data_IF_406082926227
#
_entry.id   IF_406082926227
#
_cell.length_a   1.000
_cell.length_b   1.000
_cell.length_c   1.000
_cell.angle_alpha   90.00
_cell.angle_beta   90.00
_cell.angle_gamma   90.00
#
_symmetry.space_group_name_H-M   'P 1'
#
loop_
_entity.id
_entity.type
_entity.pdbx_description
1 polymer ?
#
# COMPACT_ATOMS: atom_id res chain seq x y z
N UNK A 1 20.87 14.19 -2.51
CA UNK A 1 20.05 12.90 -3.39
C UNK A 1 20.51 11.51 -2.97
N UNK A 2 22.09 12.14 -4.11
CA UNK A 2 23.04 10.64 -4.44
C UNK A 2 23.61 9.94 -2.95
N UNK A 3 23.87 11.03 -1.88
CA UNK A 3 24.63 11.18 -0.40
C UNK A 3 23.68 10.03 0.51
N UNK A 4 22.37 10.53 0.47
CA UNK A 4 21.24 9.79 1.07
C UNK A 4 21.24 8.49 0.60
N UNK A 5 21.20 8.26 -0.62
CA UNK A 5 20.98 6.88 -1.36
C UNK A 5 22.31 6.02 -0.58
N UNK A 6 23.30 6.74 -0.90
CA UNK A 6 24.17 6.37 0.14
C UNK A 6 23.98 5.68 1.61
N UNK A 7 23.77 6.69 2.00
CA UNK A 7 23.29 6.10 3.71
C UNK A 7 22.66 5.11 4.18
N UNK A 8 21.48 4.91 2.74
CA UNK A 8 20.47 4.10 2.98
C UNK A 8 20.91 2.75 2.48
N UNK A 9 22.00 2.53 1.79
CA UNK A 9 22.90 1.28 1.11
C UNK A 9 23.94 1.06 2.05
N UNK A 10 24.52 1.94 2.97
CA UNK A 10 25.27 1.41 3.85
C UNK A 10 24.41 0.86 4.70
N UNK A 11 23.75 1.71 5.21
CA UNK A 11 22.66 1.13 6.52
C UNK A 11 22.11 -0.51 6.30
N UNK A 12 21.55 -0.57 5.03
CA UNK A 12 20.91 -2.01 4.71
C UNK A 12 22.53 -2.76 4.63
N UNK A 13 23.17 -2.89 4.47
CA UNK A 13 24.44 -3.71 4.04
C UNK A 13 24.87 -3.76 5.44
N UNK A 14 25.19 -3.11 6.80
CA UNK A 14 25.10 -3.16 7.94
C UNK A 14 24.16 -3.78 8.95
N UNK A 15 23.14 -4.07 8.35
CA UNK A 15 21.43 -4.51 8.83
C UNK A 15 20.92 -3.57 9.87
N UNK A 16 21.38 -2.21 9.46
CA UNK A 16 21.00 -1.00 10.37
C UNK A 16 19.72 -0.85 9.79
N UNK A 17 18.93 0.22 10.60
CA UNK A 17 17.12 0.66 9.66
C UNK A 17 17.51 2.19 9.70
N UNK A 18 17.20 2.38 7.81
CA UNK A 18 17.22 3.69 7.98
C UNK A 18 16.30 4.62 7.28
N UNK A 19 15.77 5.35 7.35
CA UNK A 19 14.85 6.46 7.12
C UNK A 19 14.94 7.79 6.66
N UNK A 20 14.16 8.83 5.77
CA UNK A 20 14.82 9.63 5.37
C UNK A 20 13.65 10.47 6.06
N UNK A 21 14.07 11.56 6.73
CA UNK A 21 13.23 12.34 7.21
C UNK A 21 12.76 13.84 7.39
N UNK A 22 12.32 14.81 7.05
CA UNK A 22 12.11 16.05 6.79
C UNK A 22 12.27 16.33 5.46
N UNK A 23 11.90 18.03 4.56
CA UNK A 23 11.60 17.95 3.51
C UNK A 23 12.69 19.04 3.23
N UNK A 24 12.75 18.62 1.43
CA UNK A 24 13.67 20.29 1.09
C UNK A 24 15.22 20.39 1.48
N UNK A 25 15.39 21.19 1.98
CA UNK A 25 17.16 21.25 2.25
C UNK A 25 16.92 20.70 4.11
N UNK A 26 16.09 20.82 4.86
CA UNK A 26 16.15 19.71 6.01
C UNK A 26 16.17 18.49 6.07
N UNK A 27 15.82 17.67 4.55
CA UNK A 27 15.56 16.50 4.61
C UNK A 27 17.22 15.88 4.90
N UNK A 28 16.85 14.39 5.92
CA UNK A 28 18.09 14.06 6.53
C UNK A 28 17.81 12.47 6.56
N UNK A 29 18.84 11.64 6.59
CA UNK A 29 18.40 10.56 7.20
C UNK A 29 18.46 10.09 8.16
N UNK A 30 18.29 9.48 8.62
CA UNK A 30 18.36 8.47 10.26
C UNK A 30 18.44 6.90 9.99
N UNK A 31 19.52 6.69 10.64
CA UNK A 31 19.65 5.46 11.07
C UNK A 31 19.91 5.06 12.11
N UNK A 32 19.46 3.76 12.28
CA UNK A 32 18.74 3.40 13.69
C UNK A 32 19.51 1.85 14.08
N UNK A 33 20.50 1.32 14.36
CA UNK A 33 20.89 0.45 15.20
C UNK A 33 19.24 -0.35 16.40
N UNK A 34 18.11 -0.72 15.45
CA UNK A 34 17.06 -1.40 15.98
C UNK A 34 17.26 -3.08 16.25
N UNK A 35 18.69 -3.60 15.82
CA UNK A 35 18.56 -5.09 15.64
C UNK A 35 18.51 -5.89 16.61
N UNK A 36 19.01 -5.42 17.98
CA UNK A 36 18.55 -6.25 19.05
C UNK A 36 16.93 -6.18 19.21
N UNK A 37 16.15 -5.49 18.96
CA UNK A 37 15.11 -5.29 19.08
C UNK A 37 14.09 -5.81 18.02
N UNK A 38 14.60 -5.97 17.06
CA UNK A 38 14.29 -6.49 15.97
C UNK A 38 13.86 -8.01 15.83
N UNK A 39 15.13 -8.52 16.65
CA UNK A 39 15.56 -10.26 17.05
C UNK A 39 14.49 -10.36 18.05
N UNK A 40 14.33 -9.92 19.58
CA UNK A 40 13.26 -9.96 20.52
C UNK A 40 12.00 -9.99 20.08
N UNK A 41 11.67 -8.99 18.83
CA UNK A 41 10.21 -8.78 18.36
C UNK A 41 10.17 -9.95 17.35
N UNK A 42 11.05 -10.42 16.79
CA UNK A 42 10.94 -11.77 15.99
C UNK A 42 10.83 -12.93 16.99
N UNK A 43 11.58 -13.05 17.44
CA UNK A 43 11.78 -14.44 18.75
C UNK A 43 10.10 -14.06 19.11
N UNK A 44 9.74 -13.31 19.86
CA UNK A 44 8.25 -12.58 20.47
C UNK A 44 7.02 -13.38 19.25
N UNK A 45 7.26 -12.87 18.27
CA UNK A 45 5.91 -13.34 17.64
C UNK A 45 5.86 -14.53 16.77
N UNK A 46 7.23 -15.18 16.77
CA UNK A 46 6.88 -16.28 15.59
C UNK A 46 6.78 -17.37 16.68
N UNK A 47 6.31 -16.80 17.95
CA UNK A 47 5.87 -17.97 19.02
C UNK A 47 4.51 -17.96 19.44
N UNK A 48 3.58 -16.88 18.66
CA UNK A 48 2.77 -16.75 18.83
C UNK A 48 1.75 -17.67 18.07
N UNK A 49 1.09 -18.42 19.57
CA UNK A 49 -0.09 -19.64 18.85
C UNK A 49 -1.39 -19.43 17.88
N UNK A 50 -2.02 -20.00 17.18
CA UNK A 50 -2.95 -19.50 15.95
C UNK A 50 -4.32 -18.23 17.52
N UNK A 51 -4.76 -17.93 16.69
CA UNK A 51 -5.86 -16.76 17.77
C UNK A 51 -4.96 -16.07 18.77
N UNK A 52 -3.28 -16.24 18.57
CA UNK A 52 -2.97 -15.47 19.90
C UNK A 52 -2.52 -13.96 19.29
N UNK A 53 -2.79 -13.06 20.09
CA UNK A 53 -1.95 -11.95 20.30
C UNK A 53 -0.88 -11.31 21.69
N UNK A 54 -0.52 -10.43 20.81
CA UNK A 54 0.64 -9.57 21.25
C UNK A 54 0.29 -8.06 20.87
N UNK A 55 0.28 -7.18 22.22
CA UNK A 55 0.43 -5.82 21.95
C UNK A 55 1.70 -5.26 22.60
N UNK A 56 2.45 -4.03 21.83
CA UNK A 56 3.13 -3.47 22.13
C UNK A 56 3.02 -2.20 22.78
N UNK A 57 2.82 -1.69 24.01
CA UNK A 57 3.37 -0.34 24.55
C UNK A 57 3.32 1.07 23.67
N UNK A 58 2.66 1.77 24.39
CA UNK A 58 3.32 3.53 23.50
C UNK A 58 4.51 3.93 23.51
N UNK A 59 4.69 3.59 24.51
CA UNK A 59 6.44 3.62 25.17
C UNK A 59 7.59 3.12 24.19
N UNK A 60 7.12 2.12 23.14
CA UNK A 60 8.33 1.55 22.16
C UNK A 60 8.85 2.70 21.02
N UNK A 61 7.94 3.78 21.18
CA UNK A 61 8.07 5.25 19.87
C UNK A 61 7.96 4.40 18.30
N UNK A 62 7.80 5.54 17.68
CA UNK A 62 7.41 5.43 16.54
C UNK A 62 8.43 4.60 15.21
N UNK A 63 9.52 4.39 15.93
CA UNK A 63 10.52 3.80 14.74
C UNK A 63 10.28 2.20 14.93
N UNK A 64 10.49 2.03 16.93
CA UNK A 64 10.21 0.84 17.19
C UNK A 64 8.88 0.23 16.63
N UNK A 65 7.65 0.78 16.47
CA UNK A 65 6.39 0.37 15.97
C UNK A 65 6.52 -0.01 14.66
N UNK A 66 7.21 1.06 13.72
CA UNK A 66 7.49 0.63 12.37
C UNK A 66 7.96 -1.04 12.53
N UNK A 67 9.09 -1.18 13.09
CA UNK A 67 9.74 -2.53 13.02
C UNK A 67 9.30 -3.51 13.41
N UNK A 68 8.21 -3.36 14.43
CA UNK A 68 7.46 -4.46 14.84
C UNK A 68 6.22 -4.83 13.74
N UNK A 69 5.68 -3.90 12.77
CA UNK A 69 4.64 -3.82 11.86
C UNK A 69 5.18 -4.63 10.36
N UNK A 70 6.63 -4.58 10.35
CA UNK A 70 7.61 -5.24 9.10
C UNK A 70 7.93 -6.54 9.48
N UNK A 71 8.04 -6.64 10.72
CA UNK A 71 8.59 -8.21 11.11
C UNK A 71 6.92 -9.22 11.62
N UNK A 72 6.04 -8.58 11.60
CA UNK A 72 4.44 -9.09 11.79
C UNK A 72 4.34 -9.47 10.32
N UNK A 73 4.20 -8.38 9.21
CA UNK A 73 3.56 -8.55 7.66
C UNK A 73 4.92 -9.73 7.49
N UNK A 74 5.75 -9.86 7.73
CA UNK A 74 7.19 -11.04 7.00
C UNK A 74 6.92 -12.13 8.08
N UNK A 75 6.54 -12.20 8.69
CA UNK A 75 5.79 -13.53 9.41
C UNK A 75 4.55 -13.72 9.12
N UNK A 76 3.77 -13.07 8.78
CA UNK A 76 2.50 -13.10 7.42
C UNK A 76 1.50 -12.71 8.92
N UNK A 77 1.96 -12.00 9.88
CA UNK A 77 0.95 -11.61 11.27
C UNK A 77 -0.31 -10.50 10.81
N UNK A 78 -1.42 -10.63 11.43
CA UNK A 78 -2.04 -9.04 11.49
C UNK A 78 -1.23 -8.23 12.15
N UNK A 79 -1.32 -7.16 11.97
CA UNK A 79 -1.11 -6.12 12.92
C UNK A 79 -1.75 -4.56 12.85
N UNK A 80 -2.20 -3.79 13.91
CA UNK A 80 -2.72 -3.08 13.84
C UNK A 80 -2.21 -2.09 14.81
N UNK A 81 -2.13 -0.13 14.36
CA UNK A 81 -1.57 0.38 15.17
C UNK A 81 -3.21 0.68 15.78
N UNK A 82 -2.87 0.98 17.27
CA UNK A 82 -4.67 1.30 17.92
C UNK A 82 -4.23 2.79 18.87
N UNK A 83 -5.11 3.80 19.17
CA UNK A 83 -5.03 4.66 20.03
C UNK A 83 -4.26 6.40 18.92
N UNK A 84 -4.66 6.93 20.03
CA UNK A 84 -4.03 8.66 19.68
C UNK A 84 -3.01 9.09 20.79
N UNK A 85 -1.61 9.72 20.05
CA UNK A 85 -0.71 10.32 20.65
C UNK A 85 0.01 9.08 21.50
N UNK A 86 -0.05 9.71 22.93
CA UNK A 86 0.45 8.81 23.85
C UNK A 86 0.04 7.07 24.35
N UNK A 87 -1.22 7.29 24.05
CA UNK A 87 -1.72 5.97 23.89
C UNK A 87 -1.99 5.11 22.90
N UNK A 88 -0.94 5.28 22.17
CA UNK A 88 -0.67 4.33 20.70
C UNK A 88 0.20 3.75 20.54
N UNK A 89 -0.55 2.18 20.59
CA UNK A 89 -0.25 0.93 20.90
C UNK A 89 0.16 0.04 19.57
N UNK A 90 0.78 -0.81 19.40
CA UNK A 90 0.48 -2.00 18.16
C UNK A 90 0.46 -3.39 18.66
N UNK A 91 -0.58 -3.81 18.22
CA UNK A 91 -1.45 -5.33 18.19
C UNK A 91 -0.97 -6.18 16.71
N UNK A 92 -0.35 -7.31 17.53
CA UNK A 92 -0.19 -8.18 16.57
C UNK A 92 -0.55 -9.27 16.80
N UNK A 93 -1.13 -9.99 15.47
CA UNK A 93 -1.92 -11.19 16.03
C UNK A 93 -2.34 -12.34 14.80
N UNK A 94 -1.85 -13.69 15.54
CA UNK A 94 -2.02 -14.64 14.71
C UNK A 94 -3.35 -15.41 14.20
N UNK A 95 -3.63 -14.49 13.14
CA UNK A 95 -5.34 -14.51 12.82
C UNK A 95 -5.41 -15.02 11.98
N UNK A 96 -4.70 -16.32 11.45
CA UNK A 96 -4.67 -16.97 10.35
C UNK A 96 -6.32 -18.17 9.81
N UNK A 97 -6.24 -18.87 11.14
CA UNK A 97 -7.01 -20.06 11.28
C UNK A 97 -8.73 -18.62 11.28
N UNK A 98 -8.82 -17.71 11.88
CA UNK A 98 -9.93 -17.17 11.77
C UNK A 98 -10.07 -16.18 10.89
N UNK A 99 -9.08 -15.46 9.64
CA UNK A 99 -9.41 -15.51 8.33
C UNK A 99 -9.68 -16.42 7.51
N UNK A 100 -9.06 -17.91 7.59
CA UNK A 100 -9.83 -18.91 6.71
C UNK A 100 -11.16 -19.28 7.28
N UNK A 101 -11.69 -19.22 8.07
CA UNK A 101 -13.00 -19.20 9.43
C UNK A 101 -14.16 -18.46 8.31
N UNK A 102 -13.39 -16.86 8.66
CA UNK A 102 -14.06 -15.82 7.69
C UNK A 102 -14.26 -15.38 5.85
N UNK A 103 -13.42 -15.92 5.61
CA UNK A 103 -13.14 -16.69 4.20
C UNK A 103 -14.31 -17.77 4.08
N UNK A 104 -14.37 -19.24 4.55
CA UNK A 104 -15.10 -20.16 4.15
C UNK A 104 -16.44 -19.72 4.42
N UNK A 105 -16.30 -18.65 5.45
CA UNK A 105 -18.01 -18.08 5.67
C UNK A 105 -18.92 -17.38 4.74
N UNK A 106 -17.73 -16.39 4.46
CA UNK A 106 -17.75 -15.48 3.26
C UNK A 106 -18.27 -16.07 1.43
N UNK A 107 -17.14 -17.17 1.49
CA UNK A 107 -17.71 -17.96 0.29
C UNK A 107 -18.52 -18.23 0.31
N UNK A 108 -19.26 -18.79 1.01
CA UNK A 108 -20.46 -19.25 0.99
C UNK A 108 -21.90 -18.80 1.02
N UNK A 109 -21.86 -17.13 1.33
CA UNK A 109 -22.98 -15.78 0.76
C UNK A 109 -23.42 -16.01 -0.47
N UNK A 110 -24.26 -16.29 -0.81
CA UNK A 110 -24.94 -15.93 -2.29
C UNK A 110 -24.94 -14.60 -2.84
N UNK A 111 -25.05 -14.42 -4.44
CA UNK A 111 -25.10 -12.60 -4.81
C UNK A 111 -26.14 -12.29 -4.27
N UNK A 112 -25.65 -10.57 -3.68
CA UNK A 112 -26.70 -9.65 -2.98
C UNK A 112 -26.89 -10.00 -1.23
N UNK A 113 -26.16 -11.56 -0.92
CA UNK A 113 -26.81 -11.77 0.44
C UNK A 113 -25.65 -10.90 1.49
N UNK A 114 -25.94 -10.64 2.60
CA UNK A 114 -25.07 -10.03 3.69
C UNK A 114 -24.41 -11.07 5.04
N UNK A 115 -23.49 -10.93 5.67
CA UNK A 115 -23.16 -11.56 6.59
C UNK A 115 -22.95 -10.39 8.04
N UNK A 116 -23.59 -10.10 8.90
CA UNK A 116 -23.40 -9.29 9.79
C UNK A 116 -22.29 -10.14 11.18
N UNK A 117 -21.16 -9.83 11.06
CA UNK A 117 -20.49 -10.79 12.25
C UNK A 117 -20.63 -10.11 13.70
N UNK A 118 -20.18 -10.84 14.50
CA UNK A 118 -20.41 -10.30 15.93
C UNK A 118 -19.63 -8.82 16.64
N UNK A 119 -20.15 -8.31 17.42
CA UNK A 119 -20.18 -7.08 17.76
C UNK A 119 -18.29 -7.43 18.69
N UNK A 120 -18.32 -8.70 19.30
CA UNK A 120 -17.53 -8.96 20.40
C UNK A 120 -15.51 -9.10 19.81
N UNK A 121 -15.61 -9.06 18.12
CA UNK A 121 -14.53 -9.06 17.81
C UNK A 121 -13.74 -7.64 17.95
N UNK A 122 -12.15 -8.07 18.25
CA UNK A 122 -11.47 -6.97 18.40
C UNK A 122 -11.26 -6.04 16.97
N UNK A 123 -10.58 -5.31 17.17
CA UNK A 123 -10.13 -3.93 16.36
C UNK A 123 -9.95 -4.77 15.25
N UNK A 124 -8.72 -5.17 15.50
CA UNK A 124 -7.82 -6.26 14.37
C UNK A 124 -8.38 -7.48 13.95
N UNK A 125 -9.24 -8.41 14.38
CA UNK A 125 -10.42 -9.23 14.28
C UNK A 125 -11.26 -8.36 13.00
N UNK A 126 -11.99 -7.32 13.70
CA UNK A 126 -12.69 -6.36 12.60
C UNK A 126 -11.84 -6.22 11.02
N UNK A 127 -10.77 -5.82 11.65
CA UNK A 127 -9.61 -5.38 9.98
C UNK A 127 -9.60 -6.75 9.50
N UNK A 128 -8.87 -7.83 9.87
CA UNK A 128 -9.07 -9.00 9.45
C UNK A 128 -10.22 -9.65 8.20
N UNK A 129 -11.04 -9.37 8.81
CA UNK A 129 -12.59 -9.31 7.90
C UNK A 129 -12.65 -8.19 6.85
N UNK A 130 -12.53 -7.11 7.03
CA UNK A 130 -12.39 -6.08 5.93
C UNK A 130 -11.43 -6.50 5.14
N UNK A 131 -10.33 -7.03 5.53
CA UNK A 131 -9.49 -7.59 4.18
C UNK A 131 -9.50 -8.67 3.63
N UNK A 132 -10.29 -9.70 4.23
CA UNK A 132 -10.62 -10.63 3.43
C UNK A 132 -12.23 -10.58 2.87
N UNK A 133 -12.87 -10.00 2.89
CA UNK A 133 -13.91 -9.52 1.94
C UNK A 133 -13.23 -8.44 1.10
N UNK A 134 -12.36 -7.43 0.77
CA UNK A 134 -11.29 -7.22 -0.03
C UNK A 134 -10.71 -7.90 -0.54
N UNK A 135 -10.29 -9.19 -0.26
CA UNK A 135 -9.17 -10.17 -1.39
C UNK A 135 -10.10 -10.57 -2.03
N UNK A 136 -11.87 -10.98 -1.65
CA UNK A 136 -13.33 -11.50 -2.35
C UNK A 136 -13.86 -10.34 -3.00
N UNK A 137 -13.35 -9.86 -3.22
CA UNK A 137 -14.23 -8.56 -3.71
C UNK A 137 -15.44 -8.06 -2.84
N UNK A 138 -15.73 -8.08 -2.27
CA UNK A 138 -17.21 -8.02 -1.60
C UNK A 138 -17.31 -6.63 -0.47
N UNK A 139 -18.37 -5.79 -0.71
CA UNK A 139 -18.49 -4.99 -0.28
C UNK A 139 -18.53 -4.83 1.73
N UNK A 140 -17.57 -4.37 2.74
CA UNK A 140 -17.24 -4.41 3.82
C UNK A 140 -17.73 -3.33 4.59
N UNK A 141 -18.45 -2.87 5.61
CA UNK A 141 -18.80 -1.74 6.57
C UNK A 141 -18.80 -1.91 7.75
N UNK A 142 -18.44 -1.25 8.56
CA UNK A 142 -18.29 -0.90 10.10
C UNK A 142 -19.45 -0.13 10.61
N UNK A 143 -20.61 -1.20 11.63
CA UNK A 143 -21.35 -0.15 11.68
C UNK A 143 -21.90 -0.58 13.19
N UNK A 144 -22.68 0.40 13.89
CA UNK A 144 -22.76 0.74 15.42
C UNK A 144 -21.38 1.64 15.77
N UNK A 145 -21.45 1.78 17.33
CA UNK A 145 -20.43 2.61 17.94
C UNK A 145 -20.40 1.92 19.11
N UNK A 146 -19.13 2.09 19.94
CA UNK A 146 -18.60 1.17 21.15
C UNK A 146 -18.55 -0.39 21.34
N UNK A 147 -19.03 -0.69 21.68
CA UNK A 147 -19.43 -2.26 22.35
C UNK A 147 -20.18 -2.73 21.14
N UNK A 148 -21.22 -1.89 20.96
CA UNK A 148 -22.24 -2.68 20.15
C UNK A 148 -22.06 -2.27 18.33
N UNK A 149 -20.87 -2.01 18.11
CA UNK A 149 -19.45 -1.97 17.16
C UNK A 149 -19.49 -3.33 16.05
N UNK A 150 -20.05 -3.68 14.97
CA UNK A 150 -19.90 -4.57 14.47
C UNK A 150 -19.43 -4.34 12.56
N UNK A 151 -18.91 -5.73 12.04
CA UNK A 151 -18.86 -5.54 10.85
C UNK A 151 -19.94 -6.25 9.86
N UNK A 152 -20.66 -5.45 8.86
CA UNK A 152 -21.27 -6.01 8.04
C UNK A 152 -20.55 -6.65 6.78
N UNK A 153 -20.81 -7.61 6.27
CA UNK A 153 -19.92 -7.69 4.65
C UNK A 153 -21.56 -8.26 3.59
N UNK A 154 -21.02 -7.75 2.57
CA UNK A 154 -22.10 -8.10 1.37
C UNK A 154 -21.73 -8.12 -0.08
N UNK A 155 -21.96 -9.59 -0.32
CA UNK A 155 -21.97 -10.25 -1.27
C UNK A 155 -22.51 -9.35 -2.61
N UNK A 156 -21.45 -8.46 -3.77
CA UNK A 156 -22.47 -7.45 -4.56
C UNK A 156 -23.14 -8.92 -5.71
N UNK A 157 -24.14 -8.07 -5.89
CA UNK A 157 -25.02 -8.92 -7.23
C UNK A 157 -24.15 -8.81 -8.63
N UNK A 158 -24.57 -10.34 -9.34
CA UNK A 158 -23.75 -10.35 -10.21
C UNK A 158 -24.46 -9.48 -11.79
N UNK A 159 -23.25 -8.70 -11.96
CA UNK A 159 -23.40 -7.96 -12.90
C UNK A 159 -23.30 -6.23 -12.46
N UNK A 160 -23.38 -6.09 -11.02
CA UNK A 160 -23.45 -4.67 -10.23
C UNK A 160 -22.13 -4.33 -9.71
N UNK A 161 -21.14 -4.11 -11.04
CA UNK A 161 -19.44 -4.20 -10.00
C UNK A 161 -19.87 -2.25 -9.83
N UNK A 162 -20.45 -1.73 -8.63
CA UNK A 162 -19.83 -0.77 -8.16
C UNK A 162 -18.46 -0.41 -7.51
N UNK A 163 -17.57 0.15 -8.44
CA UNK A 163 -16.75 0.93 -7.75
C UNK A 163 -16.95 1.67 -6.52
N UNK A 164 -16.99 0.74 -5.36
CA UNK A 164 -16.97 1.45 -4.26
C UNK A 164 -15.34 1.05 -3.67
N UNK A 165 -14.39 2.15 -3.96
CA UNK A 165 -13.69 2.86 -3.14
C UNK A 165 -13.40 2.53 -1.85
N UNK A 166 -13.16 1.13 -1.16
CA UNK A 166 -13.09 1.16 -0.19
C UNK A 166 -12.23 2.21 1.08
N UNK A 167 -12.89 2.79 1.52
CA UNK A 167 -12.36 4.62 1.99
C UNK A 167 -11.72 3.63 3.07
N UNK A 168 -10.87 3.36 3.29
CA UNK A 168 -10.02 2.85 4.81
C UNK A 168 -9.63 3.88 5.56
N UNK A 169 -10.45 4.75 6.11
CA UNK A 169 -10.26 6.15 6.35
C UNK A 169 -10.89 6.51 7.96
N UNK A 170 -11.13 5.00 8.56
CA UNK A 170 -11.59 5.44 9.76
C UNK A 170 -11.31 5.21 10.92
N UNK A 171 -9.61 4.38 10.97
CA UNK A 171 -9.23 3.41 12.23
C UNK A 171 -7.75 4.15 12.51
N UNK A 172 -7.79 5.02 13.44
CA UNK A 172 -6.72 5.33 14.46
C UNK A 172 -5.63 6.62 13.40
N UNK A 173 -5.62 7.16 14.07
CA UNK A 173 -4.15 8.32 14.17
C UNK A 173 -3.60 8.85 12.81
N UNK A 174 -2.96 10.32 12.71
CA UNK A 174 -2.09 10.33 11.92
C UNK A 174 -1.13 10.10 11.86
N UNK A 175 -0.39 8.75 11.92
CA UNK A 175 0.26 8.70 10.37
C UNK A 175 0.51 9.17 9.78
N UNK A 176 1.03 10.51 9.14
CA UNK A 176 1.16 10.27 7.30
C UNK A 176 0.87 9.44 6.70
N UNK A 177 -0.21 8.15 6.62
CA UNK A 177 -0.07 6.95 5.89
C UNK A 177 -0.16 8.07 4.54
N UNK A 178 1.08 7.73 3.70
CA UNK A 178 1.21 8.09 2.25
C UNK A 178 0.00 7.71 1.20
N UNK A 179 -0.69 8.81 1.24
CA UNK A 179 -2.00 8.37 0.53
C UNK A 179 -1.51 7.65 -1.35
N UNK A 180 -2.43 6.93 -1.18
CA UNK A 180 -2.21 6.73 -2.77
C UNK A 180 -1.92 8.05 -3.79
N UNK A 181 -2.12 8.81 -3.44
CA UNK A 181 -1.98 10.61 -4.25
C UNK A 181 -0.51 10.71 -3.85
N UNK A 182 -0.10 10.58 -2.70
CA UNK A 182 1.64 11.39 -2.31
C UNK A 182 2.33 9.89 -2.80
N UNK A 183 2.05 8.72 -2.98
CA UNK A 183 2.46 7.38 -3.63
C UNK A 183 2.68 7.74 -4.93
N UNK A 184 1.23 8.34 -5.62
CA UNK A 184 1.54 8.34 -6.97
C UNK A 184 2.10 9.67 -7.33
N UNK A 185 2.56 11.00 -7.09
CA UNK A 185 3.78 11.76 -6.50
C UNK A 185 4.91 11.74 -6.58
N UNK A 186 4.92 10.65 -5.83
CA UNK A 186 6.37 10.12 -5.44
C UNK A 186 6.91 9.43 -7.07
N UNK A 187 6.12 8.45 -7.40
CA UNK A 187 6.57 7.70 -8.32
C UNK A 187 6.77 8.87 -9.45
N UNK A 188 5.59 9.69 -9.73
CA UNK A 188 5.91 11.00 -10.92
C UNK A 188 6.92 11.41 -10.74
N UNK A 189 7.70 12.08 -9.50
CA UNK A 189 8.34 12.73 -9.12
C UNK A 189 9.76 11.66 -9.60
N UNK A 190 9.99 10.40 -9.52
CA UNK A 190 10.56 9.61 -9.54
C UNK A 190 11.41 9.43 -11.53
N UNK A 191 10.13 9.18 -12.16
CA UNK A 191 10.35 9.05 -13.72
C UNK A 191 10.11 10.35 -14.28
N UNK A 192 9.25 11.47 -13.91
CA UNK A 192 9.26 12.70 -14.97
C UNK A 192 10.63 13.35 -15.33
N UNK A 193 10.82 12.90 -16.19
CA UNK A 193 12.43 13.44 -16.86
C UNK A 193 11.92 15.36 -17.34
N UNK A 194 10.87 15.50 -17.50
CA UNK A 194 10.38 17.08 -18.53
C UNK A 194 9.95 17.90 -17.88
N UNK A 195 10.06 19.43 -18.16
CA UNK A 195 9.53 20.40 -17.66
C UNK A 195 8.35 21.27 -18.51
N UNK A 196 7.73 22.27 -18.42
CA UNK A 196 6.85 22.49 -18.90
C UNK A 196 6.58 23.50 -17.94
N UNK A 197 6.27 24.85 -18.93
CA UNK A 197 6.13 26.16 -17.91
C UNK A 197 6.44 26.22 -16.41
N UNK A 198 7.49 25.31 -16.31
CA UNK A 198 7.98 25.41 -14.88
C UNK A 198 7.53 24.29 -13.92
N UNK A 199 6.33 23.06 -14.63
CA UNK A 199 5.99 21.97 -13.88
C UNK A 199 6.79 20.92 -14.53
N UNK A 200 6.93 20.05 -13.89
CA UNK A 200 7.74 18.27 -14.26
C UNK A 200 6.41 17.73 -15.32
N UNK A 201 6.57 17.32 -16.16
CA UNK A 201 5.98 16.42 -17.11
C UNK A 201 6.65 15.04 -17.38
N UNK A 202 5.86 14.08 -17.37
CA UNK A 202 6.48 12.47 -17.89
C UNK A 202 6.21 12.06 -19.53
N UNK A 203 7.81 12.39 -19.81
CA UNK A 203 7.63 12.10 -21.52
C UNK A 203 7.51 11.06 -21.81
N UNK A 204 6.60 10.74 -22.68
CA UNK A 204 6.36 9.11 -23.45
C UNK A 204 7.89 8.19 -23.30
N UNK A 205 8.86 8.35 -24.58
CA UNK A 205 9.71 7.64 -25.10
C UNK A 205 10.42 7.11 -24.00
N UNK A 206 11.19 8.37 -23.48
CA UNK A 206 12.13 7.60 -22.27
C UNK A 206 12.03 7.66 -21.12
N UNK A 207 10.53 8.12 -20.51
CA UNK A 207 10.05 8.13 -19.23
C UNK A 207 9.68 6.31 -19.26
N UNK A 208 8.82 5.97 -20.26
CA UNK A 208 8.34 5.05 -20.45
C UNK A 208 9.08 3.86 -20.43
N UNK A 209 10.20 4.06 -21.56
CA UNK A 209 11.37 2.58 -21.49
C UNK A 209 12.16 2.71 -20.07
N UNK A 210 12.06 3.83 -19.01
CA UNK A 210 12.27 3.31 -17.78
C UNK A 210 11.54 2.19 -17.15
N UNK A 211 10.27 3.35 -17.30
CA UNK A 211 9.08 2.77 -16.48
C UNK A 211 8.57 1.26 -16.71
N UNK A 212 8.83 1.07 -17.52
CA UNK A 212 8.71 -0.60 -18.32
C UNK A 212 9.95 -1.43 -17.51
N UNK A 213 10.60 -0.81 -17.45
CA UNK A 213 11.84 -1.81 -17.34
C UNK A 213 11.88 -2.24 -15.47
N UNK A 214 11.62 -1.42 -14.83
CA UNK A 214 11.58 -0.81 -13.34
C UNK A 214 10.07 -1.80 -12.87
N UNK A 215 9.03 -1.77 -13.60
CA UNK A 215 7.78 -2.54 -13.78
C UNK A 215 7.77 -3.82 -13.55
N UNK A 216 8.96 -4.24 -14.58
CA UNK A 216 9.33 -5.34 -15.53
C UNK A 216 9.99 -6.11 -13.97
N UNK A 217 11.11 -5.86 -13.87
CA UNK A 217 11.80 -5.61 -12.50
C UNK A 217 11.47 -5.91 -10.89
N UNK A 218 10.56 -5.16 -10.87
CA UNK A 218 9.32 -5.10 -9.67
C UNK A 218 8.58 -6.31 -9.61
N UNK A 219 8.25 -7.05 -10.36
CA UNK A 219 6.82 -7.82 -10.69
C UNK A 219 7.20 -9.33 -11.59
N UNK A 220 8.38 -9.93 -10.54
CA UNK A 220 8.38 -10.86 -11.93
C UNK A 220 7.92 -12.06 -12.12
N UNK A 221 6.81 -12.14 -11.43
CA UNK A 221 5.52 -13.43 -11.28
C UNK A 221 4.58 -13.03 -12.52
N UNK A 222 4.66 -11.61 -13.29
CA UNK A 222 3.76 -11.19 -14.33
C UNK A 222 4.69 -10.97 -15.60
N UNK A 223 5.96 -11.28 -15.38
CA UNK A 223 6.86 -11.15 -16.68
C UNK A 223 6.06 -11.78 -18.33
N UNK A 224 5.11 -12.86 -18.56
CA UNK A 224 4.31 -13.33 -19.20
C UNK A 224 3.54 -12.32 -19.55
N UNK A 225 2.90 -11.17 -18.90
CA UNK A 225 1.79 -10.43 -19.38
C UNK A 225 2.78 -9.19 -19.92
N UNK A 226 4.26 -8.66 -19.22
CA UNK A 226 4.98 -7.77 -19.83
C UNK A 226 5.57 -8.14 -20.69
N UNK A 227 5.82 -9.07 -21.81
CA UNK A 227 6.06 -9.32 -22.78
C UNK A 227 5.87 -8.36 -23.84
N UNK A 228 5.05 -7.90 -23.97
CA UNK A 228 4.16 -6.81 -24.64
C UNK A 228 3.82 -5.47 -23.94
N UNK A 229 4.35 -5.22 -23.39
CA UNK A 229 3.84 -4.19 -22.00
C UNK A 229 3.86 -3.10 -22.89
N UNK A 230 5.59 -3.05 -23.35
CA UNK A 230 6.19 -1.37 -24.26
C UNK A 230 5.29 -1.04 -24.83
N UNK A 231 4.72 -1.98 -26.02
CA UNK A 231 3.59 -1.58 -26.83
C UNK A 231 2.58 -0.88 -26.49
N UNK A 232 1.98 -1.69 -25.57
CA UNK A 232 1.05 -1.17 -24.62
C UNK A 232 1.17 0.29 -23.84
N UNK A 233 2.01 0.12 -23.30
CA UNK A 233 2.36 1.11 -22.77
C UNK A 233 2.48 2.65 -23.36
N UNK A 234 3.00 1.99 -24.56
CA UNK A 234 3.05 3.54 -25.47
C UNK A 234 1.45 4.17 -26.12
N UNK A 235 0.63 3.03 -26.41
CA UNK A 235 -0.79 3.12 -26.76
C UNK A 235 -1.09 3.96 -25.51
N UNK A 236 -0.98 3.25 -24.24
CA UNK A 236 -1.91 4.02 -23.13
C UNK A 236 -1.34 5.29 -23.02
N UNK A 237 -0.14 5.59 -22.78
CA UNK A 237 0.13 7.12 -23.08
C UNK A 237 -0.18 8.07 -23.81
N UNK A 238 0.19 7.60 -25.20
CA UNK A 238 -0.73 8.44 -26.08
C UNK A 238 -2.07 8.53 -26.32
N UNK A 239 -2.59 7.65 -25.76
CA UNK A 239 -4.74 7.42 -25.24
C UNK A 239 -4.73 8.80 -24.28
N UNK A 240 -3.87 9.14 -23.21
CA UNK A 240 -3.86 9.72 -22.23
C UNK A 240 -3.15 10.78 -22.63
N UNK A 241 -2.68 10.90 -23.07
CA UNK A 241 -1.88 12.48 -23.76
C UNK A 241 -3.04 13.48 -24.57
N UNK A 242 -3.72 12.75 -25.66
CA UNK A 242 -4.82 13.03 -26.30
C UNK A 242 -6.14 13.50 -25.57
N UNK A 243 -6.44 11.99 -24.73
CA UNK A 243 -7.54 12.84 -23.36
C UNK A 243 -6.78 14.14 -22.80
N UNK A 244 -6.35 14.17 -22.17
CA UNK A 244 -5.23 15.26 -21.56
C UNK A 244 -5.68 16.67 -22.48
N UNK A 245 -5.26 16.79 -23.91
CA UNK A 245 -5.15 17.41 -24.70
C UNK A 245 -6.62 18.25 -24.56
N UNK A 246 -7.60 16.98 -24.79
CA UNK A 246 -9.31 17.37 -24.99
C UNK A 246 -10.10 17.63 -23.63
N UNK A 247 -9.31 17.36 -22.75
CA UNK A 247 -9.74 18.11 -21.33
C UNK A 247 -9.42 19.49 -21.50
N UNK A 248 -8.69 20.10 -22.37
CA UNK A 248 -8.27 21.62 -22.14
C UNK A 248 -7.06 21.66 -21.72
N UNK A 249 -6.05 20.61 -21.52
CA UNK A 249 -4.30 21.11 -21.27
C UNK A 249 -3.91 20.89 -22.08
N UNK A 250 -2.99 22.18 -22.22
CA UNK A 250 -1.97 23.04 -23.79
C UNK A 250 -0.81 22.17 -23.42
N UNK A 251 -0.46 21.45 -22.44
CA UNK A 251 0.80 20.59 -23.25
C UNK A 251 0.41 19.58 -24.38
N UNK A 252 1.19 18.86 -25.14
CA UNK A 252 1.67 18.24 -26.24
C UNK A 252 2.76 17.68 -25.76
N UNK A 253 3.67 17.72 -24.91
CA UNK A 253 5.31 16.95 -24.62
C UNK A 253 5.14 15.88 -23.63
N UNK A 254 4.19 15.99 -22.73
CA UNK A 254 3.88 14.77 -21.79
C UNK A 254 2.65 15.29 -20.75
N UNK A 255 2.56 14.20 -19.76
CA UNK A 255 1.64 14.43 -18.71
C UNK A 255 1.90 15.06 -17.91
N UNK A 256 1.07 15.64 -17.60
CA UNK A 256 0.99 16.33 -16.09
C UNK A 256 0.73 15.41 -15.04
N UNK A 257 1.04 15.44 -13.79
CA UNK A 257 0.89 14.70 -12.24
C UNK A 257 -0.24 14.01 -12.16
N UNK A 258 -1.05 14.94 -12.57
CA UNK A 258 -2.62 14.29 -12.29
C UNK A 258 -3.55 13.57 -13.70
N UNK A 259 -2.34 13.52 -15.14
CA UNK A 259 -2.97 12.88 -16.06
C UNK A 259 -2.07 11.31 -16.04
N UNK A 260 -0.63 11.79 -15.64
CA UNK A 260 0.01 9.81 -14.86
C UNK A 260 -1.11 9.31 -13.95
N UNK A 261 -1.69 10.27 -12.69
CA UNK A 261 -2.46 8.91 -12.16
C UNK A 261 -3.38 8.46 -13.11
N UNK A 262 -3.99 9.08 -14.27
CA UNK A 262 -4.88 8.29 -15.51
C UNK A 262 -3.65 7.35 -15.76
N UNK A 263 -2.67 7.48 -16.17
CA UNK A 263 -2.09 6.54 -17.08
C UNK A 263 -1.56 5.64 -16.11
N UNK A 264 -1.20 5.30 -14.99
CA UNK A 264 -1.26 4.24 -14.00
C UNK A 264 -1.83 3.62 -13.64
N UNK A 265 -3.32 3.88 -13.62
CA UNK A 265 -4.75 3.78 -13.21
C UNK A 265 -4.82 2.37 -14.60
N UNK A 266 -4.39 3.26 -16.07
CA UNK A 266 -4.91 2.18 -17.41
C UNK A 266 -3.40 0.88 -17.35
N UNK A 267 -2.16 1.21 -16.74
CA UNK A 267 -1.75 0.50 -17.00
C UNK A 267 -1.91 -0.90 -15.83
N UNK A 268 -2.78 -0.29 -14.76
CA UNK A 268 -2.82 -1.08 -13.20
C UNK A 268 -3.85 -1.91 -13.91
N UNK A 269 -4.88 -1.83 -14.96
CA UNK A 269 -5.81 -2.62 -15.64
C UNK A 269 -5.29 -3.27 -16.85
N UNK A 270 -4.64 -2.89 -17.32
CA UNK A 270 -3.88 -3.78 -18.66
C UNK A 270 -2.67 -5.02 -18.03
N UNK A 271 -2.20 -4.81 -17.17
CA UNK A 271 -1.53 -5.73 -16.76
C UNK A 271 -2.32 -6.94 -15.69
N UNK A 272 -3.62 -6.17 -15.24
CA UNK A 272 -4.23 -6.98 -14.69
C UNK A 272 -3.67 -6.83 -12.71
N UNK A 273 -3.42 -5.77 -12.33
CA UNK A 273 -3.17 -5.75 -11.03
C UNK A 273 -3.16 -4.53 -10.40
N UNK A 274 -3.81 -4.66 -9.37
CA UNK A 274 -3.92 -2.92 -8.11
C UNK A 274 -2.94 -1.83 -8.50
N UNK A 275 -3.43 -0.58 -8.54
CA UNK A 275 -2.50 0.65 -8.65
C UNK A 275 -1.58 0.46 -7.39
N UNK A 276 -2.43 0.12 -6.41
CA UNK A 276 -1.47 0.26 -5.01
C UNK A 276 -0.63 -1.11 -5.21
N UNK A 277 -0.48 -1.84 -5.77
CA UNK A 277 0.50 -3.21 -6.34
C UNK A 277 1.50 -2.57 -7.02
N UNK A 278 1.28 -1.76 -8.11
CA UNK A 278 2.32 -1.08 -8.50
C UNK A 278 3.14 0.10 -8.11
N UNK A 279 2.47 0.53 -7.25
CA UNK A 279 2.71 1.79 -6.61
C UNK A 279 4.01 0.93 -5.31
N UNK A 280 3.65 -0.27 -4.63
CA UNK A 280 4.69 -0.97 -3.86
C UNK A 280 5.37 -1.71 -4.55
N UNK A 281 5.56 -1.94 -5.80
CA UNK A 281 6.41 -3.07 -6.19
C UNK A 281 7.63 -1.57 -6.83
N UNK A 282 7.22 -0.77 -7.73
CA UNK A 282 8.16 0.26 -8.24
C UNK A 282 8.84 1.00 -6.80
N UNK A 283 7.88 1.62 -6.03
CA UNK A 283 8.57 2.30 -4.72
C UNK A 283 9.27 1.52 -3.50
N UNK A 284 8.84 0.50 -3.89
CA UNK A 284 9.69 -0.76 -2.45
C UNK A 284 11.02 -0.96 -3.29
N UNK A 285 11.18 -1.18 -4.53
CA UNK A 285 12.60 -1.83 -5.32
C UNK A 285 13.19 -0.25 -4.80
N UNK A 286 12.76 0.77 -5.68
CA UNK A 286 13.45 2.13 -5.37
C UNK A 286 14.09 2.44 -4.17
N UNK A 287 13.35 2.27 -3.06
CA UNK A 287 14.20 2.25 -1.23
C UNK A 287 15.33 1.70 -1.50
N UNK A 288 15.43 0.39 -2.48
CA UNK A 288 16.25 -0.87 -1.75
C UNK A 288 17.63 -0.23 -3.06
N UNK A 289 17.33 0.33 -3.96
CA UNK A 289 18.67 1.10 -5.17
C UNK A 289 19.02 2.32 -4.98
#
# INVERSE_FOLDING_TARGET
EAQRKMVHMIATELQLWSYSEGEGASRHVEVFNLREFAEEVRAQLSQLGPGEQCTYPPSIGDKRRQVVHFIAEELGLQHLTQGEGEERCVIVGNLRNFKEGIRSDLEALQPGEKKDFEPTFTALERKSVHGVAGELGFQSESLGQGEDRYVSVTRPEEGRTKHTSTSYSDWAGEDEVMTEESRIANLFDAFATGNFNGRKIFIGFRDLAAFAEELREAMPVQHRRFRCLREDLDQIFEDTLQLQIDFGTRTKKGLTLHWFKVFIQKVARQVGCSVMGILIAILGNAATA
#
